data_IF_351991196534
#
_entry.id   IF_351991196534
#
_cell.length_a   1.000
_cell.length_b   1.000
_cell.length_c   1.000
_cell.angle_alpha   90.00
_cell.angle_beta   90.00
_cell.angle_gamma   90.00
#
_symmetry.space_group_name_H-M   'P 1'
#
loop_
_entity.id
_entity.type
_entity.pdbx_description
1 polymer ?
#
# COMPACT_ATOMS: atom_id res chain seq x y z
N UNK A 1 -29.14 -13.09 33.21
CA UNK A 1 -27.78 -13.59 32.38
C UNK A 1 -28.32 -15.26 32.45
N UNK A 2 -27.32 -15.75 31.06
CA UNK A 2 -27.57 -16.99 30.25
C UNK A 2 -26.42 -17.51 30.06
N UNK A 3 -26.56 -19.07 30.31
CA UNK A 3 -25.27 -19.80 29.91
C UNK A 3 -25.25 -19.91 28.37
N UNK A 4 -24.01 -19.65 27.94
CA UNK A 4 -24.06 -20.25 26.58
C UNK A 4 -23.36 -21.15 26.01
N UNK A 5 -22.97 -21.88 26.73
CA UNK A 5 -22.15 -23.44 26.58
C UNK A 5 -20.18 -23.48 27.11
N UNK A 6 -20.73 -22.58 27.96
CA UNK A 6 -18.89 -22.87 28.73
C UNK A 6 -18.77 -24.07 28.66
N UNK A 7 -17.54 -24.69 28.19
CA UNK A 7 -17.07 -25.73 28.38
C UNK A 7 -16.97 -26.72 29.89
N UNK A 8 -16.40 -25.55 30.38
CA UNK A 8 -16.42 -26.14 32.28
C UNK A 8 -17.65 -25.57 32.91
N UNK A 9 -18.43 -25.12 32.53
CA UNK A 9 -19.66 -24.39 33.29
C UNK A 9 -19.80 -22.97 33.82
N UNK A 10 -20.57 -22.63 34.18
CA UNK A 10 -20.72 -21.40 34.61
C UNK A 10 -21.04 -21.15 36.55
N UNK A 11 -20.89 -21.05 37.14
CA UNK A 11 -21.55 -21.43 38.68
C UNK A 11 -22.02 -19.77 39.11
N UNK A 12 -23.16 -19.79 39.58
CA UNK A 12 -24.08 -18.51 40.55
C UNK A 12 -23.34 -19.00 41.88
N UNK A 13 -23.21 -18.04 42.84
CA UNK A 13 -22.98 -18.31 43.89
C UNK A 13 -23.20 -19.74 44.43
N UNK A 14 -22.14 -20.71 43.34
CA UNK A 14 -21.42 -22.09 43.84
C UNK A 14 -22.26 -23.27 43.20
N UNK A 15 -23.69 -22.64 42.67
CA UNK A 15 -24.25 -23.44 42.23
C UNK A 15 -24.15 -23.31 40.36
N UNK A 16 -24.20 -24.66 39.77
CA UNK A 16 -23.90 -24.66 37.94
C UNK A 16 -25.27 -24.06 37.60
N UNK A 17 -25.14 -22.60 36.96
CA UNK A 17 -26.37 -22.12 35.86
C UNK A 17 -26.82 -23.09 35.26
N UNK A 18 -28.24 -23.18 34.80
CA UNK A 18 -29.11 -24.39 34.27
C UNK A 18 -28.68 -23.37 32.84
N UNK A 19 -28.64 -24.59 31.43
CA UNK A 19 -27.71 -23.97 29.96
C UNK A 19 -29.29 -23.47 29.71
N UNK A 20 -29.21 -22.31 28.90
CA UNK A 20 -30.18 -21.82 28.11
C UNK A 20 -31.40 -21.12 28.95
N UNK A 21 -31.38 -21.10 30.52
CA UNK A 21 -32.47 -20.65 31.43
C UNK A 21 -31.92 -18.96 32.11
N UNK A 22 -32.54 -18.56 31.66
CA UNK A 22 -32.77 -16.66 31.96
C UNK A 22 -33.00 -16.60 33.41
N UNK A 23 -31.73 -16.35 34.22
CA UNK A 23 -31.39 -16.01 35.73
C UNK A 23 -31.10 -14.94 36.03
N UNK A 24 -31.83 -14.28 37.16
CA UNK A 24 -31.98 -12.89 37.60
C UNK A 24 -30.67 -12.67 38.39
N UNK A 25 -30.07 -11.39 38.12
CA UNK A 25 -28.91 -11.23 39.00
C UNK A 25 -29.07 -10.52 40.01
N UNK A 26 -28.22 -10.77 41.69
CA UNK A 26 -28.76 -9.69 42.83
C UNK A 26 -27.74 -9.10 42.95
N UNK A 27 -27.58 -7.84 43.49
CA UNK A 27 -26.24 -7.24 44.04
C UNK A 27 -25.54 -8.40 45.17
N UNK A 28 -24.14 -8.41 44.81
CA UNK A 28 -23.32 -9.20 45.72
C UNK A 28 -23.31 -10.47 45.04
N UNK A 29 -24.23 -11.65 44.13
CA UNK A 29 -24.03 -12.30 43.81
C UNK A 29 -22.43 -12.80 42.83
N UNK A 30 -22.10 -13.72 43.00
CA UNK A 30 -20.58 -14.31 42.42
C UNK A 30 -20.72 -15.06 41.46
N UNK A 31 -20.57 -14.78 40.59
CA UNK A 31 -20.29 -15.62 39.46
C UNK A 31 -19.06 -16.35 38.66
N UNK A 32 -18.49 -17.26 39.03
CA UNK A 32 -17.15 -18.86 38.32
C UNK A 32 -17.17 -18.58 37.15
N UNK A 33 -16.25 -18.23 36.41
CA UNK A 33 -16.57 -19.06 34.98
C UNK A 33 -14.67 -19.60 34.77
N UNK A 34 -14.57 -20.92 35.08
CA UNK A 34 -13.42 -21.11 35.12
C UNK A 34 -12.28 -20.81 35.83
N UNK A 35 -11.08 -20.44 35.86
CA UNK A 35 -10.49 -19.91 36.93
C UNK A 35 -10.84 -18.65 38.03
N UNK A 36 -11.47 -17.60 37.21
CA UNK A 36 -11.90 -16.53 37.46
C UNK A 36 -13.29 -16.61 38.11
N UNK A 37 -13.10 -15.23 39.36
CA UNK A 37 -14.67 -15.19 40.03
C UNK A 37 -14.96 -13.52 40.33
N UNK A 38 -16.38 -13.39 39.63
CA UNK A 38 -16.61 -12.28 39.46
C UNK A 38 -17.78 -11.94 40.71
N UNK A 39 -18.02 -10.52 41.03
CA UNK A 39 -19.34 -10.06 41.71
C UNK A 39 -20.11 -9.25 41.35
N UNK A 40 -21.54 -9.45 41.12
CA UNK A 40 -22.34 -8.62 40.69
C UNK A 40 -22.44 -7.02 41.24
N UNK A 41 -22.58 -6.12 40.84
CA UNK A 41 -22.72 -5.15 42.00
C UNK A 41 -23.97 -4.07 40.69
N UNK A 42 -24.77 -4.15 40.77
CA UNK A 42 -26.60 -3.29 40.32
C UNK A 42 -25.68 -1.74 40.38
N UNK A 43 -25.91 -1.42 39.12
CA UNK A 43 -25.67 0.09 38.86
C UNK A 43 -26.87 0.71 39.55
N UNK A 44 -26.50 1.56 40.57
CA UNK A 44 -28.23 2.15 40.97
C UNK A 44 -29.03 3.00 39.96
N UNK A 45 -30.16 2.99 40.32
CA UNK A 45 -30.66 3.86 38.82
C UNK A 45 -30.26 4.99 39.13
N UNK A 46 -30.23 6.03 38.02
CA UNK A 46 -30.39 6.68 38.29
C UNK A 46 -30.73 8.33 38.40
N UNK A 47 -31.02 8.61 39.63
CA UNK A 47 -31.79 9.11 39.77
C UNK A 47 -32.48 10.07 38.93
N UNK A 48 -34.07 10.06 38.52
CA UNK A 48 -34.52 11.19 37.56
C UNK A 48 -33.87 12.12 37.83
N UNK A 49 -33.44 13.24 36.80
CA UNK A 49 -33.04 14.60 37.12
C UNK A 49 -34.42 15.23 36.71
N UNK A 50 -34.80 16.15 38.04
CA UNK A 50 -35.73 16.79 38.16
C UNK A 50 -35.60 18.09 37.39
N UNK A 51 -35.89 17.76 36.17
CA UNK A 51 -36.29 19.12 35.09
C UNK A 51 -36.88 20.11 36.07
N UNK A 52 -36.19 21.16 36.28
CA UNK A 52 -36.86 22.37 36.34
C UNK A 52 -37.63 22.92 35.35
N UNK A 53 -39.37 23.44 35.82
CA UNK A 53 -39.71 24.33 35.12
C UNK A 53 -39.79 24.83 33.78
N UNK A 54 -40.57 24.90 33.03
CA UNK A 54 -39.81 26.14 31.82
C UNK A 54 -40.56 27.26 32.67
N UNK A 55 -39.60 28.63 32.36
CA UNK A 55 -39.41 29.93 32.94
C UNK A 55 -40.39 30.50 31.63
N UNK A 56 -41.86 31.50 31.87
CA UNK A 56 -42.98 31.67 31.18
C UNK A 56 -41.71 32.76 30.04
N UNK A 57 -42.23 32.64 29.17
CA UNK A 57 -41.61 33.55 27.94
C UNK A 57 -41.76 34.51 28.04
N UNK A 58 -40.43 35.72 27.92
CA UNK A 58 -40.06 37.10 28.02
C UNK A 58 -39.93 37.19 26.51
N UNK A 59 -41.33 38.44 26.45
CA UNK A 59 -41.63 39.13 25.29
C UNK A 59 -40.49 38.88 23.70
N UNK A 60 -40.67 38.92 23.03
CA UNK A 60 -39.81 38.65 21.54
C UNK A 60 -39.27 40.10 21.27
N UNK A 61 -37.91 40.27 21.46
CA UNK A 61 -37.20 41.38 20.66
C UNK A 61 -37.38 41.54 19.26
N UNK A 62 -37.36 43.07 19.23
CA UNK A 62 -38.08 43.22 17.79
C UNK A 62 -36.36 42.72 16.82
N UNK A 63 -36.85 41.91 15.60
CA UNK A 63 -35.70 41.38 14.49
C UNK A 63 -35.26 42.57 13.71
N UNK A 64 -34.09 43.13 13.56
CA UNK A 64 -33.17 43.43 12.64
C UNK A 64 -33.65 43.32 11.52
N UNK A 65 -34.13 43.66 10.53
CA UNK A 65 -33.67 42.98 8.82
C UNK A 65 -32.27 43.27 8.39
N UNK A 66 -32.02 41.95 8.15
CA UNK A 66 -30.81 41.55 7.90
C UNK A 66 -30.59 41.22 6.65
N UNK A 67 -30.95 42.15 5.40
CA UNK A 67 -30.48 41.79 3.94
C UNK A 67 -29.72 40.90 3.70
N UNK A 68 -28.98 39.39 3.77
CA UNK A 68 -28.12 39.42 3.28
C UNK A 68 -27.52 39.32 1.65
N UNK A 69 -26.56 40.07 1.43
CA UNK A 69 -25.55 40.27 0.26
C UNK A 69 -24.60 39.32 0.59
N UNK A 70 -24.83 38.10 -0.74
CA UNK A 70 -24.09 37.21 -1.31
C UNK A 70 -22.54 37.69 -0.93
N UNK A 71 -21.73 38.67 -0.87
CA UNK A 71 -20.69 39.42 -0.85
C UNK A 71 -20.26 38.77 0.58
N UNK A 72 -20.80 38.60 2.18
CA UNK A 72 -19.98 38.39 3.07
C UNK A 72 -19.71 36.90 3.09
N UNK A 73 -20.10 35.82 2.74
CA UNK A 73 -19.40 34.48 2.61
C UNK A 73 -18.22 34.32 2.04
N UNK A 74 -18.14 35.22 1.05
CA UNK A 74 -16.93 35.06 0.37
C UNK A 74 -15.41 35.38 0.92
N UNK A 75 -15.74 36.57 2.28
CA UNK A 75 -14.66 37.13 2.75
C UNK A 75 -14.49 36.68 3.64
N UNK A 76 -15.57 36.25 4.23
CA UNK A 76 -15.17 34.83 5.91
C UNK A 76 -14.51 33.86 5.28
N UNK A 77 -14.66 33.58 4.19
CA UNK A 77 -13.96 32.19 3.72
C UNK A 77 -12.13 32.27 3.42
N UNK A 78 -12.47 33.67 2.89
CA UNK A 78 -10.95 33.96 3.02
C UNK A 78 -10.23 34.65 4.05
N UNK A 79 -10.62 34.56 5.26
CA UNK A 79 -10.19 35.04 5.90
C UNK A 79 -10.16 33.80 6.74
N UNK A 80 -10.40 32.76 6.78
CA UNK A 80 -10.17 31.19 7.29
C UNK A 80 -8.96 31.04 6.49
N UNK A 81 -8.87 30.83 4.93
CA UNK A 81 -7.15 30.68 4.08
C UNK A 81 -6.70 31.82 4.15
N UNK A 82 -6.14 33.02 5.06
CA UNK A 82 -5.09 33.63 4.98
C UNK A 82 -4.40 33.55 7.00
N UNK A 83 -5.52 32.48 7.44
CA UNK A 83 -4.81 32.42 8.97
C UNK A 83 -3.63 31.28 9.24
N UNK A 84 -3.99 30.07 8.11
CA UNK A 84 -3.29 29.05 7.94
C UNK A 84 -1.84 28.84 6.93
N UNK A 85 -1.32 29.85 6.93
CA UNK A 85 0.40 30.11 6.57
C UNK A 85 0.98 30.67 7.58
N UNK A 86 1.06 30.18 9.16
CA UNK A 86 1.74 29.64 10.04
C UNK A 86 3.70 29.67 9.39
N UNK A 87 4.60 29.67 10.18
CA UNK A 87 5.71 29.90 9.20
C UNK A 87 6.70 28.95 9.32
N UNK A 88 6.48 27.47 8.82
CA UNK A 88 7.55 26.85 8.69
C UNK A 88 8.81 27.33 7.79
N UNK A 89 9.68 27.77 8.02
CA UNK A 89 11.17 28.82 7.72
C UNK A 89 11.99 27.47 7.50
N UNK A 90 11.92 26.97 6.25
CA UNK A 90 13.21 25.65 6.32
C UNK A 90 13.61 27.01 5.63
N UNK A 91 15.38 26.79 6.30
CA UNK A 91 16.39 27.67 5.90
C UNK A 91 17.14 26.93 4.56
N UNK A 92 16.77 27.32 3.40
CA UNK A 92 17.51 27.16 2.46
C UNK A 92 18.21 27.96 2.45
N UNK A 93 20.03 27.12 2.67
CA UNK A 93 21.41 27.48 2.50
C UNK A 93 21.34 27.93 1.17
N UNK A 94 21.52 28.95 0.72
CA UNK A 94 21.85 28.96 -0.69
C UNK A 94 22.89 28.91 -0.68
N UNK A 95 23.39 27.70 -1.61
CA UNK A 95 24.80 27.71 -2.13
C UNK A 95 24.56 28.15 -3.56
N UNK A 96 25.19 28.86 -4.11
CA UNK A 96 24.95 29.73 -5.15
C UNK A 96 26.15 28.54 -6.23
N UNK A 97 25.63 27.78 -7.06
CA UNK A 97 26.17 27.04 -8.21
C UNK A 97 26.41 28.21 -9.73
N UNK A 98 27.54 27.83 -9.83
CA UNK A 98 27.73 29.07 -11.35
C UNK A 98 27.10 28.39 -12.41
N UNK A 99 27.11 28.85 -13.04
CA UNK A 99 26.34 28.90 -14.61
C UNK A 99 27.62 28.35 -15.41
N UNK A 100 27.59 27.27 -15.96
CA UNK A 100 28.51 27.04 -17.30
C UNK A 100 27.33 26.64 -18.59
N UNK A 101 28.30 27.04 -19.86
CA UNK A 101 27.61 27.41 -21.17
C UNK A 101 27.66 26.28 -21.56
N UNK A 102 26.33 26.20 -22.82
CA UNK A 102 26.05 25.12 -23.86
C UNK A 102 26.28 25.62 -24.88
N UNK A 103 26.97 23.97 -25.11
CA UNK A 103 27.17 23.99 -26.95
C UNK A 103 26.11 23.15 -27.81
N UNK A 104 26.09 24.20 -28.54
CA UNK A 104 24.98 24.32 -30.05
C UNK A 104 25.96 22.71 -30.80
N UNK A 105 24.85 21.86 -30.70
CA UNK A 105 25.69 20.85 -32.01
C UNK A 105 23.53 20.46 -32.77
N UNK A 106 23.43 20.94 -33.97
CA UNK A 106 23.13 20.62 -35.37
C UNK A 106 23.01 19.34 -35.63
N UNK A 107 22.07 18.90 -36.26
CA UNK A 107 21.47 18.31 -37.61
C UNK A 107 21.94 18.25 -38.47
N UNK A 108 22.15 16.87 -39.25
CA UNK A 108 21.49 16.83 -40.35
C UNK A 108 21.53 15.19 -40.65
N UNK A 109 19.87 15.22 -41.25
CA UNK A 109 19.84 14.84 -42.54
C UNK A 109 19.36 13.24 -43.22
N UNK A 110 18.47 12.95 -43.91
CA UNK A 110 18.04 11.94 -44.61
C UNK A 110 17.14 10.55 -43.83
N UNK A 111 16.55 9.63 -44.94
CA UNK A 111 15.29 10.10 -46.14
C UNK A 111 14.67 8.47 -45.93
N UNK A 112 13.34 8.62 -46.77
CA UNK A 112 12.58 7.55 -46.94
C UNK A 112 13.06 6.13 -47.43
N UNK A 113 12.53 4.98 -47.55
CA UNK A 113 13.14 4.02 -48.35
C UNK A 113 11.55 3.80 -49.05
N UNK A 114 11.59 3.47 -50.08
CA UNK A 114 10.68 3.54 -51.08
C UNK A 114 9.98 2.18 -51.02
N UNK A 115 8.70 1.27 -50.93
CA UNK A 115 8.69 0.23 -51.10
C UNK A 115 8.29 -0.01 -52.52
N UNK A 116 9.19 -1.26 -53.16
CA UNK A 116 9.23 -1.81 -54.42
C UNK A 116 8.26 -2.63 -54.76
N UNK A 117 7.15 -2.68 -55.70
CA UNK A 117 5.81 -3.18 -56.59
C UNK A 117 7.19 -4.69 -56.96
N UNK A 118 7.12 -5.84 -56.94
CA UNK A 118 7.65 -7.07 -58.40
C UNK A 118 6.25 -7.18 -58.89
N UNK A 119 6.46 -6.46 -60.56
CA UNK A 119 5.75 -7.05 -61.97
C UNK A 119 5.72 -8.36 -62.16
N UNK A 120 4.83 -8.64 -62.75
CA UNK A 120 5.06 -10.24 -63.43
C UNK A 120 6.45 -10.66 -64.51
N UNK A 121 6.31 -11.89 -64.02
CA UNK A 121 7.31 -12.75 -65.25
C UNK A 121 6.44 -14.07 -65.89
N UNK A 122 6.33 -14.67 -67.40
CA UNK A 122 6.95 -14.47 -68.02
C UNK A 122 6.34 -16.06 -68.41
N UNK A 123 5.38 -16.12 -69.06
CA UNK A 123 5.11 -17.15 -69.99
C UNK A 123 6.40 -18.11 -70.68
N UNK A 124 6.29 -19.10 -69.85
CA UNK A 124 7.21 -20.42 -70.33
C UNK A 124 6.61 -21.18 -71.33
N UNK A 125 7.56 -21.97 -72.50
CA UNK A 125 6.89 -22.76 -73.44
C UNK A 125 6.41 -24.07 -72.89
N UNK A 126 5.98 -24.76 -73.81
CA UNK A 126 5.66 -26.42 -73.30
C UNK A 126 7.16 -26.84 -74.31
N UNK A 127 7.69 -28.04 -73.41
CA UNK A 127 8.91 -29.00 -73.82
C UNK A 127 8.59 -30.25 -75.36
N UNK A 128 9.10 -30.06 -76.43
CA UNK A 128 9.00 -31.21 -77.32
C UNK A 128 9.47 -32.15 -76.52
N UNK A 129 9.01 -33.49 -76.82
CA UNK A 129 9.37 -35.01 -76.54
C UNK A 129 10.44 -35.63 -77.35
N UNK A 130 11.67 -35.98 -76.33
CA UNK A 130 12.66 -36.23 -76.61
C UNK A 130 12.57 -38.10 -76.67
N UNK A 131 12.79 -39.28 -77.57
CA UNK A 131 12.64 -40.61 -77.37
C UNK A 131 13.49 -41.45 -76.60
N UNK A 132 12.29 -42.54 -75.85
CA UNK A 132 13.11 -42.90 -74.48
C UNK A 132 14.56 -43.70 -74.93
N UNK A 133 15.24 -43.95 -73.55
CA UNK A 133 16.44 -44.55 -73.26
C UNK A 133 16.09 -45.37 -72.52
N UNK A 134 16.69 -47.11 -72.95
CA UNK A 134 16.53 -48.19 -72.74
C UNK A 134 17.43 -48.69 -70.59
N UNK A 135 16.55 -49.15 -69.67
CA UNK A 135 16.97 -48.84 -68.45
C UNK A 135 17.64 -49.83 -68.15
N UNK A 136 18.78 -49.73 -67.28
CA UNK A 136 19.67 -50.29 -66.40
C UNK A 136 18.97 -50.68 -65.72
N UNK A 137 19.41 -52.41 -65.25
CA UNK A 137 18.60 -53.36 -64.35
C UNK A 137 19.32 -52.92 -63.09
N UNK A 138 18.24 -52.56 -62.02
CA UNK A 138 18.80 -52.46 -60.60
C UNK A 138 19.52 -53.24 -59.40
N UNK A 139 20.83 -53.00 -58.57
CA UNK A 139 21.21 -53.65 -57.67
C UNK A 139 20.71 -53.64 -56.78
N UNK A 140 20.60 -54.91 -55.96
CA UNK A 140 19.93 -55.40 -54.59
C UNK A 140 20.07 -54.23 -53.81
N UNK A 141 19.59 -53.74 -52.81
CA UNK A 141 19.78 -53.44 -52.11
C UNK A 141 19.53 -51.51 -51.70
N UNK A 142 19.18 -51.01 -52.67
CA UNK A 142 18.95 -49.67 -52.60
C UNK A 142 17.72 -49.35 -52.75
N UNK A 143 16.49 -48.83 -51.81
CA UNK A 143 15.35 -48.77 -51.59
C UNK A 143 14.64 -47.93 -53.15
N UNK A 144 13.58 -48.53 -54.31
CA UNK A 144 13.06 -47.85 -56.04
C UNK A 144 13.29 -46.64 -55.65
N UNK A 145 13.41 -45.97 -56.68
CA UNK A 145 13.02 -44.57 -56.94
C UNK A 145 11.60 -44.32 -56.88
N UNK A 146 10.54 -44.93 -57.05
CA UNK A 146 8.89 -45.53 -56.51
C UNK A 146 9.03 -45.42 -55.34
N UNK A 147 9.84 -46.04 -54.55
CA UNK A 147 9.37 -45.58 -53.02
C UNK A 147 9.88 -44.48 -52.32
N UNK A 148 11.02 -44.06 -52.90
CA UNK A 148 11.64 -42.89 -52.38
C UNK A 148 10.89 -41.76 -52.23
N UNK A 149 9.97 -41.73 -54.00
CA UNK A 149 8.90 -40.58 -54.47
C UNK A 149 7.52 -40.96 -53.42
N UNK A 150 7.64 -42.40 -53.27
CA UNK A 150 6.25 -42.14 -52.38
C UNK A 150 6.88 -41.93 -50.84
N UNK A 151 7.23 -42.04 -49.88
CA UNK A 151 7.77 -41.17 -48.72
C UNK A 151 8.10 -40.23 -48.59
N UNK A 152 8.86 -39.20 -49.42
CA UNK A 152 8.49 -38.18 -50.09
C UNK A 152 7.47 -37.35 -50.15
N UNK A 153 6.00 -38.07 -50.39
CA UNK A 153 4.65 -37.45 -50.71
C UNK A 153 3.84 -37.95 -49.26
N UNK A 154 4.46 -38.91 -48.42
CA UNK A 154 3.99 -39.39 -46.96
C UNK A 154 4.47 -37.88 -46.15
N UNK A 155 6.03 -38.09 -46.00
CA UNK A 155 6.71 -37.01 -45.16
C UNK A 155 6.21 -35.66 -45.83
N UNK A 156 6.16 -35.30 -46.67
CA UNK A 156 6.17 -33.63 -47.01
C UNK A 156 5.03 -33.43 -46.33
N UNK A 157 4.04 -34.10 -46.04
CA UNK A 157 2.65 -33.47 -45.78
C UNK A 157 2.84 -33.27 -44.21
N UNK A 158 3.75 -33.64 -43.28
CA UNK A 158 4.28 -32.84 -41.78
C UNK A 158 5.66 -32.17 -41.61
N UNK A 159 5.19 -31.04 -41.17
CA UNK A 159 6.79 -30.43 -40.40
C UNK A 159 7.79 -31.05 -39.93
N UNK A 160 7.36 -32.26 -39.01
CA UNK A 160 8.55 -32.95 -38.89
C UNK A 160 8.92 -34.02 -39.93
N UNK A 161 7.84 -34.38 -41.09
CA UNK A 161 8.69 -35.09 -42.20
C UNK A 161 9.13 -34.65 -42.70
N UNK A 162 9.06 -33.37 -43.39
CA UNK A 162 10.09 -32.61 -44.31
C UNK A 162 11.43 -32.36 -43.54
N UNK A 163 11.47 -31.94 -42.09
CA UNK A 163 12.61 -31.80 -41.67
C UNK A 163 13.47 -33.10 -41.74
N UNK A 164 12.90 -34.84 -41.25
CA UNK A 164 13.32 -35.62 -41.15
C UNK A 164 13.95 -36.14 -42.67
N UNK A 165 13.31 -35.32 -43.57
CA UNK A 165 13.96 -35.60 -45.47
C UNK A 165 14.82 -34.65 -45.54
N UNK A 166 15.12 -33.65 -44.63
CA UNK A 166 16.03 -33.18 -44.90
C UNK A 166 17.43 -33.34 -44.02
N UNK A 167 17.00 -33.93 -43.30
CA UNK A 167 18.24 -34.44 -41.87
C UNK A 167 19.08 -35.84 -42.49
N UNK A 168 17.60 -36.49 -43.44
CA UNK A 168 18.37 -37.48 -44.12
C UNK A 168 19.04 -37.79 -45.28
N UNK A 169 19.21 -35.67 -45.63
CA UNK A 169 20.10 -35.59 -47.16
C UNK A 169 21.12 -35.20 -46.77
N UNK A 170 21.78 -34.69 -45.68
CA UNK A 170 22.99 -34.13 -45.51
C UNK A 170 24.00 -35.05 -45.16
N UNK A 171 25.57 -34.62 -45.72
CA UNK A 171 26.42 -35.38 -45.22
C UNK A 171 26.92 -35.86 -44.04
N UNK A 172 27.77 -37.07 -43.70
CA UNK A 172 27.95 -36.45 -42.30
C UNK A 172 28.53 -35.41 -41.73
N UNK A 173 29.00 -34.83 -42.04
CA UNK A 173 29.62 -33.13 -42.12
C UNK A 173 28.82 -32.61 -41.94
N UNK A 174 27.67 -32.54 -43.05
CA UNK A 174 26.48 -31.35 -43.05
C UNK A 174 25.94 -31.54 -41.63
N UNK A 175 25.50 -33.05 -41.36
CA UNK A 175 24.77 -33.53 -39.74
C UNK A 175 25.58 -32.85 -38.43
N UNK A 176 26.61 -33.16 -38.28
CA UNK A 176 27.64 -32.48 -37.17
C UNK A 176 27.05 -30.56 -36.97
N UNK A 177 27.24 -30.25 -38.26
CA UNK A 177 27.28 -28.97 -38.27
C UNK A 177 26.33 -28.25 -38.11
N UNK A 178 24.84 -29.17 -38.99
CA UNK A 178 23.31 -28.60 -38.52
C UNK A 178 23.27 -29.32 -37.20
N UNK A 179 23.54 -30.24 -36.50
CA UNK A 179 23.71 -30.65 -35.17
C UNK A 179 23.60 -29.47 -34.17
N UNK A 180 24.82 -28.97 -34.36
CA UNK A 180 25.83 -28.06 -33.63
C UNK A 180 24.79 -26.61 -33.85
N UNK A 181 24.59 -26.42 -34.78
CA UNK A 181 23.77 -25.22 -35.39
C UNK A 181 22.27 -25.15 -34.41
N UNK A 182 21.54 -26.18 -34.22
CA UNK A 182 20.55 -26.43 -33.53
C UNK A 182 20.54 -25.92 -31.86
N UNK A 183 21.93 -27.12 -31.89
CA UNK A 183 22.06 -26.83 -30.08
C UNK A 183 22.19 -26.12 -30.01
N UNK A 184 23.28 -24.54 -30.34
CA UNK A 184 23.58 -23.57 -30.24
C UNK A 184 22.08 -22.43 -30.17
N UNK A 185 21.26 -22.95 -31.30
CA UNK A 185 19.75 -22.11 -31.58
C UNK A 185 19.20 -22.10 -29.65
N UNK A 186 19.27 -23.53 -29.24
CA UNK A 186 18.16 -24.09 -28.73
C UNK A 186 18.87 -23.53 -26.93
N UNK A 187 20.68 -23.34 -27.31
CA UNK A 187 21.37 -22.96 -26.08
C UNK A 187 21.37 -21.71 -25.72
N UNK A 188 20.82 -20.87 -27.09
CA UNK A 188 20.82 -19.27 -26.61
C UNK A 188 19.20 -18.66 -25.97
N UNK A 189 18.33 -19.75 -26.83
CA UNK A 189 17.28 -19.65 -26.14
C UNK A 189 17.17 -19.36 -24.84
N UNK A 190 17.62 -20.84 -24.79
CA UNK A 190 17.20 -21.26 -22.89
C UNK A 190 18.16 -20.60 -22.50
N UNK A 191 19.39 -19.51 -22.79
CA UNK A 191 20.17 -18.80 -21.94
C UNK A 191 19.23 -17.41 -21.52
N UNK A 192 18.46 -16.69 -23.00
CA UNK A 192 17.82 -15.52 -23.30
C UNK A 192 16.76 -15.45 -22.20
N UNK A 193 15.63 -16.83 -22.07
CA UNK A 193 14.94 -17.12 -21.08
C UNK A 193 15.20 -17.38 -19.27
N UNK A 194 16.33 -17.78 -19.05
CA UNK A 194 17.15 -18.06 -18.32
C UNK A 194 17.76 -16.59 -17.97
N UNK A 195 18.07 -15.73 -18.88
CA UNK A 195 17.95 -14.12 -18.56
C UNK A 195 16.98 -13.27 -17.97
N UNK A 196 16.00 -13.89 -18.87
CA UNK A 196 14.78 -13.01 -18.23
C UNK A 196 13.98 -13.85 -17.51
N UNK A 197 13.65 -14.73 -16.86
CA UNK A 197 13.10 -15.55 -15.82
C UNK A 197 14.51 -15.54 -14.91
N UNK A 198 15.87 -14.92 -15.01
CA UNK A 198 16.11 -14.77 -13.59
C UNK A 198 15.66 -13.83 -12.39
N UNK A 199 15.31 -14.35 -11.29
CA UNK A 199 14.75 -13.65 -10.12
C UNK A 199 15.18 -12.61 -9.65
N UNK A 200 15.08 -11.55 -10.01
CA UNK A 200 15.69 -10.02 -9.33
C UNK A 200 16.16 -10.58 -8.15
N UNK A 201 17.13 -11.21 -7.92
CA UNK A 201 18.28 -11.72 -6.85
C UNK A 201 18.26 -10.29 -6.23
N UNK A 202 17.78 -10.17 -5.37
CA UNK A 202 18.13 -9.44 -3.56
C UNK A 202 19.13 -8.55 -4.13
N UNK A 203 18.77 -7.09 -4.44
CA UNK A 203 20.15 -6.04 -4.66
C UNK A 203 20.89 -6.10 -3.40
N UNK A 204 22.01 -6.49 -3.28
CA UNK A 204 22.91 -7.23 -2.35
C UNK A 204 23.11 -5.85 -1.42
N UNK A 205 22.68 -5.43 -0.25
CA UNK A 205 22.19 -4.24 0.55
C UNK A 205 23.95 -3.57 0.43
N UNK A 206 24.10 -2.47 0.27
CA UNK A 206 24.94 -1.85 -0.17
C UNK A 206 25.48 -0.97 0.92
N UNK A 207 25.90 -1.57 2.23
CA UNK A 207 26.42 -1.22 3.27
C UNK A 207 26.17 -2.11 4.56
N UNK A 208 26.50 -1.64 6.01
CA UNK A 208 25.79 -2.26 7.53
C UNK A 208 24.44 -2.19 7.17
N UNK A 209 23.57 -3.33 7.59
CA UNK A 209 22.42 -3.34 8.12
C UNK A 209 21.89 -1.58 9.17
N UNK A 210 20.49 -1.54 8.48
CA UNK A 210 20.27 -0.03 9.09
C UNK A 210 19.50 -0.62 10.26
N UNK A 211 20.18 0.12 11.59
CA UNK A 211 19.36 -0.24 12.68
C UNK A 211 19.03 1.11 13.75
N UNK A 212 18.61 2.02 12.85
CA UNK A 212 18.28 3.67 13.51
C UNK A 212 17.33 4.12 12.36
N UNK A 213 16.56 4.21 13.41
CA UNK A 213 14.82 5.37 12.49
C UNK A 213 15.60 6.84 12.50
N UNK A 214 15.04 7.20 11.80
CA UNK A 214 14.84 8.63 11.80
C UNK A 214 13.67 9.04 11.11
N UNK A 215 13.23 10.49 11.26
CA UNK A 215 12.24 11.19 10.38
C UNK A 215 11.75 10.54 8.98
N UNK A 216 13.00 10.22 8.12
CA UNK A 216 12.93 9.85 6.74
C UNK A 216 12.38 8.33 6.71
N UNK A 217 11.87 7.66 5.57
CA UNK A 217 11.17 6.26 5.42
C UNK A 217 12.69 5.52 5.07
N UNK A 218 12.95 4.56 6.08
CA UNK A 218 14.20 3.36 5.75
C UNK A 218 13.16 2.68 4.71
N UNK A 219 13.59 2.65 3.48
CA UNK A 219 13.73 1.58 2.02
C UNK A 219 13.62 0.40 1.86
N UNK A 220 14.62 -0.12 2.86
CA UNK A 220 14.72 -1.47 3.17
C UNK A 220 13.92 -2.42 3.70
N UNK A 221 14.10 -3.42 3.01
CA UNK A 221 13.21 -4.49 3.96
C UNK A 221 13.56 -5.13 4.94
N UNK A 222 13.46 -6.05 5.68
CA UNK A 222 13.81 -6.69 6.57
C UNK A 222 13.04 -7.97 7.72
N UNK A 223 13.32 -9.55 7.47
CA UNK A 223 12.45 -10.47 7.63
C UNK A 223 13.08 -11.43 7.37
N UNK A 224 11.64 -12.74 7.05
CA UNK A 224 12.37 -13.95 6.50
C UNK A 224 11.57 -14.28 5.13
N UNK A 225 11.55 -14.62 3.82
CA UNK A 225 11.50 -14.98 2.76
C UNK A 225 11.74 -14.08 1.55
N UNK A 226 10.55 -14.07 0.58
CA UNK A 226 10.66 -12.92 -0.60
C UNK A 226 10.35 -11.50 -0.49
N UNK A 227 11.61 -10.54 -1.51
CA UNK A 227 11.93 -9.72 -1.40
C UNK A 227 12.25 -8.81 -0.33
N UNK A 228 12.81 -9.60 1.01
CA UNK A 228 13.20 -8.96 2.02
C UNK A 228 15.09 -9.30 1.94
N UNK A 229 15.66 -7.65 1.90
CA UNK A 229 17.36 -7.49 1.84
C UNK A 229 17.75 -7.95 3.14
N UNK A 230 17.32 -7.33 4.41
CA UNK A 230 17.71 -7.82 5.20
C UNK A 230 17.80 -9.23 5.94
N UNK A 231 17.96 -10.64 5.96
CA UNK A 231 17.28 -11.72 6.30
C UNK A 231 17.56 -11.39 8.32
N UNK A 232 16.29 -11.26 8.95
CA UNK A 232 16.18 -11.80 10.11
C UNK A 232 15.26 -12.34 10.42
N UNK A 233 15.21 -13.80 10.94
CA UNK A 233 14.06 -15.09 10.92
C UNK A 233 13.43 -14.45 12.16
N UNK A 234 13.74 -14.11 12.95
CA UNK A 234 12.85 -14.06 14.61
C UNK A 234 12.62 -12.70 14.85
N UNK A 235 13.68 -11.51 15.36
CA UNK A 235 13.07 -10.28 15.96
C UNK A 235 14.17 -9.55 14.79
N UNK A 236 13.65 -8.10 14.51
CA UNK A 236 14.11 -6.89 13.98
C UNK A 236 13.69 -5.85 14.66
N UNK A 237 15.52 -5.67 15.80
CA UNK A 237 15.41 -4.19 16.54
C UNK A 237 15.56 -2.78 15.90
N UNK A 238 15.01 -1.99 16.09
CA UNK A 238 15.61 -0.27 15.55
C UNK A 238 15.73 0.44 16.61
N UNK A 239 16.44 1.55 16.61
CA UNK A 239 16.85 2.02 17.55
C UNK A 239 16.27 4.25 17.50
N UNK A 240 15.75 4.99 18.28
CA UNK A 240 15.76 6.35 17.61
C UNK A 240 15.91 7.06 19.06
N UNK A 241 15.94 8.23 18.79
CA UNK A 241 16.20 9.25 19.91
C UNK A 241 15.48 10.22 18.70
N UNK A 242 14.71 11.02 20.24
CA UNK A 242 14.12 12.31 19.67
C UNK A 242 14.48 13.40 21.03
N UNK A 243 14.29 14.47 20.35
CA UNK A 243 14.48 16.13 21.14
C UNK A 243 13.06 16.71 20.85
N UNK A 244 12.33 16.96 21.98
CA UNK A 244 11.34 17.67 21.61
C UNK A 244 11.01 18.98 22.64
N UNK A 245 11.05 20.11 22.67
CA UNK A 245 10.65 20.78 23.69
C UNK A 245 9.45 20.79 24.58
N UNK A 246 8.47 19.73 23.81
CA UNK A 246 7.29 19.63 25.22
C UNK A 246 7.01 18.46 24.94
N UNK A 247 6.73 17.46 25.64
CA UNK A 247 5.93 16.25 25.65
C UNK A 247 5.66 15.90 24.05
N UNK A 248 6.11 14.65 23.44
CA UNK A 248 5.61 14.68 22.61
C UNK A 248 5.08 12.94 22.02
N UNK A 249 4.27 13.01 21.09
CA UNK A 249 3.70 11.54 20.94
C UNK A 249 4.53 10.94 19.57
N UNK A 250 5.11 9.68 19.74
CA UNK A 250 5.21 9.27 18.63
C UNK A 250 4.70 8.18 17.37
N UNK A 251 4.52 8.37 16.41
CA UNK A 251 3.70 7.25 15.75
C UNK A 251 5.06 6.47 14.88
N UNK A 252 5.10 5.63 14.61
CA UNK A 252 5.78 4.34 13.97
C UNK A 252 4.99 4.32 12.76
N UNK A 253 5.53 4.74 11.85
CA UNK A 253 5.55 4.29 10.36
C UNK A 253 5.85 2.98 9.65
N UNK A 254 4.75 2.17 8.87
CA UNK A 254 5.97 1.12 8.39
C UNK A 254 4.81 0.58 7.31
N UNK A 255 5.49 -0.55 6.52
CA UNK A 255 4.78 -1.56 6.03
C UNK A 255 4.74 -2.91 6.15
N UNK A 256 4.20 -3.48 6.01
CA UNK A 256 4.37 -4.79 6.28
C UNK A 256 3.69 -5.88 5.47
N UNK A 257 4.02 -7.29 5.09
CA UNK A 257 3.29 -8.53 4.09
C UNK A 257 4.01 -9.45 4.38
N UNK A 258 3.31 -10.74 4.22
CA UNK A 258 3.67 -12.04 4.48
C UNK A 258 3.35 -12.18 6.01
N UNK A 259 2.23 -11.37 6.84
CA UNK A 259 2.12 -11.80 8.34
C UNK A 259 1.10 -12.23 8.43
N UNK A 260 0.63 -13.48 9.26
CA UNK A 260 -0.10 -14.01 10.09
C UNK A 260 -0.95 -13.00 11.09
N UNK A 261 -1.91 -13.77 11.67
CA UNK A 261 -2.61 -12.79 13.16
C UNK A 261 -1.75 -13.25 14.36
N UNK A 262 -1.36 -12.21 15.05
CA UNK A 262 -0.53 -12.42 15.95
C UNK A 262 0.87 -13.11 16.20
N UNK A 263 1.19 -12.87 14.60
CA UNK A 263 2.54 -13.49 14.36
C UNK A 263 4.03 -12.11 14.85
N UNK A 264 3.80 -11.45 14.36
CA UNK A 264 4.28 -10.31 14.81
C UNK A 264 4.74 -9.30 15.84
N UNK A 265 4.95 -9.67 16.89
CA UNK A 265 4.53 -8.59 18.06
C UNK A 265 5.71 -7.08 17.92
N UNK A 266 4.85 -5.91 18.45
CA UNK A 266 5.65 -4.79 18.12
C UNK A 266 6.11 -4.51 19.43
N UNK A 267 7.10 -3.93 19.99
CA UNK A 267 7.36 -3.53 21.10
C UNK A 267 8.19 -2.63 21.39
N UNK A 268 8.08 -1.52 22.29
CA UNK A 268 8.98 -0.51 23.01
C UNK A 268 9.94 0.03 24.04
N UNK A 269 10.30 -0.46 23.91
CA UNK A 269 11.40 -0.24 25.02
C UNK A 269 11.60 -1.82 25.92
N UNK A 270 11.16 -2.26 25.86
CA UNK A 270 10.49 -3.88 26.32
C UNK A 270 9.40 -4.24 26.68
N UNK A 271 8.47 -3.11 26.19
CA UNK A 271 6.71 -3.36 26.60
C UNK A 271 6.17 -3.65 25.15
N UNK A 272 5.64 -4.34 24.79
CA UNK A 272 4.65 -4.93 23.96
C UNK A 272 3.20 -3.83 23.70
N UNK A 273 3.38 -2.88 22.66
CA UNK A 273 2.63 -1.82 22.21
C UNK A 273 1.61 -2.56 21.77
N UNK A 274 1.59 -3.68 20.55
CA UNK A 274 0.23 -4.68 19.99
C UNK A 274 0.80 -5.75 18.75
N UNK A 275 0.32 -5.91 17.99
CA UNK A 275 0.45 -6.60 16.87
C UNK A 275 0.18 -6.42 15.28
N UNK A 276 1.53 -6.44 14.81
CA UNK A 276 1.17 -6.00 13.19
C UNK A 276 0.01 -6.88 12.53
N UNK A 277 -0.73 -5.91 12.10
CA UNK A 277 -1.71 -6.04 10.90
C UNK A 277 -1.44 -7.63 10.36
N UNK A 278 -2.65 -8.85 10.43
CA UNK A 278 -2.62 -9.59 9.29
C UNK A 278 -2.49 -8.90 7.94
N UNK A 279 -2.19 -9.84 7.11
CA UNK A 279 -2.35 -9.41 5.63
C UNK A 279 -3.54 -9.57 4.93
N UNK A 280 -3.77 -8.46 4.11
CA UNK A 280 -5.01 -8.16 3.35
C UNK A 280 -4.48 -8.40 1.99
N UNK A 281 -5.38 -7.62 0.85
CA UNK A 281 -5.55 -8.09 -0.50
C UNK A 281 -4.58 -6.35 -0.83
N UNK A 282 -4.24 -5.96 -0.74
CA UNK A 282 -3.49 -4.70 -0.39
C UNK A 282 -2.33 -4.10 0.94
N UNK A 283 -2.19 -5.27 1.18
CA UNK A 283 -0.81 -4.83 2.54
C UNK A 283 0.30 -4.26 1.60
N UNK A 284 0.71 -5.07 0.56
CA UNK A 284 1.95 -4.15 -0.36
C UNK A 284 2.04 -2.51 -0.38
N UNK A 285 0.52 -2.36 -0.18
CA UNK A 285 0.25 -1.04 -1.19
C UNK A 285 0.51 -0.26 0.38
N UNK A 286 -0.33 -0.69 1.85
CA UNK A 286 -0.73 -0.27 3.02
C UNK A 286 0.40 -0.07 3.39
N UNK A 287 0.00 1.97 4.52
CA UNK A 287 1.25 1.89 5.66
C UNK A 287 0.59 1.51 6.53
N UNK A 288 1.10 1.70 7.51
CA UNK A 288 0.70 1.41 9.08
C UNK A 288 1.30 2.14 10.12
N UNK A 289 -0.14 3.07 10.43
CA UNK A 289 0.17 3.90 11.67
C UNK A 289 0.21 3.62 12.93
N UNK A 290 1.25 3.25 13.86
CA UNK A 290 1.19 2.33 15.42
C UNK A 290 1.71 3.55 16.09
N UNK A 291 0.57 4.19 17.17
CA UNK A 291 0.81 4.82 18.23
C UNK A 291 1.94 4.18 19.14
N UNK A 292 2.59 5.08 19.43
CA UNK A 292 3.61 4.37 20.45
C UNK A 292 3.04 5.38 21.87
N UNK A 293 2.96 4.70 23.17
CA UNK A 293 2.33 5.00 24.03
C UNK A 293 3.60 6.07 24.82
N UNK A 294 3.29 7.31 25.34
CA UNK A 294 3.78 8.37 26.09
C UNK A 294 4.38 7.84 27.14
N UNK A 295 3.99 7.24 28.46
CA UNK A 295 4.77 6.77 29.52
C UNK A 295 6.45 5.77 29.10
N UNK A 296 6.27 5.20 28.05
CA UNK A 296 7.07 4.60 27.96
C UNK A 296 8.67 5.02 26.94
N UNK A 297 8.04 6.25 26.63
CA UNK A 297 9.41 6.97 25.67
C UNK A 297 10.00 7.84 26.38
N UNK A 298 11.19 7.60 25.83
CA UNK A 298 12.53 8.35 26.78
C UNK A 298 12.76 9.91 26.08
N UNK A 299 12.58 10.76 26.60
CA UNK A 299 12.96 12.23 25.90
C UNK A 299 14.58 11.93 25.66
N UNK A 300 15.03 12.35 24.72
CA UNK A 300 16.70 12.90 24.87
C UNK A 300 17.96 11.77 25.38
N UNK A 301 17.25 9.95 24.80
CA UNK A 301 17.29 9.14 25.45
C UNK A 301 17.05 8.49 24.10
N UNK A 302 17.70 6.50 23.83
CA UNK A 302 17.57 5.79 23.09
C UNK A 302 16.80 5.23 23.63
N UNK A 303 15.62 5.26 22.32
CA UNK A 303 14.31 4.40 22.96
C UNK A 303 14.94 3.15 21.49
N UNK A 304 14.15 1.76 22.06
CA UNK A 304 14.37 0.46 20.64
C UNK A 304 12.37 0.35 20.36
N UNK A 305 12.62 0.35 19.26
CA UNK A 305 11.45 -0.29 19.03
C UNK A 305 11.84 -1.80 18.13
N UNK A 306 11.26 -2.83 18.55
CA UNK A 306 11.34 -4.43 18.24
C UNK A 306 10.00 -5.29 17.67
N UNK A 307 10.33 -5.54 16.15
CA UNK A 307 9.58 -6.16 16.06
C UNK A 307 9.91 -7.63 15.91
N UNK A 308 9.07 -8.41 16.64
CA UNK A 308 9.22 -9.65 17.20
C UNK A 308 8.67 -10.82 16.91
N UNK A 309 8.77 -11.66 15.41
CA UNK A 309 8.32 -12.98 15.45
C UNK A 309 7.97 -14.30 16.09
N UNK A 310 7.15 -14.29 16.80
CA UNK A 310 6.84 -15.29 18.22
C UNK A 310 6.40 -16.38 17.38
N UNK A 311 6.78 -16.88 16.40
CA UNK A 311 6.67 -17.98 15.62
C UNK A 311 7.71 -18.46 14.93
N UNK A 312 8.57 -17.41 15.00
CA UNK A 312 10.04 -17.96 14.58
C UNK A 312 11.09 -17.69 15.42
N UNK A 313 11.91 -18.68 15.88
CA UNK A 313 12.32 -19.88 15.38
C UNK A 313 11.19 -20.28 16.42
N UNK A 314 10.68 -21.84 16.40
CA UNK A 314 11.71 -23.02 15.10
C UNK A 314 10.70 -22.77 13.91
N UNK A 315 9.79 -21.96 13.92
CA UNK A 315 8.88 -21.41 12.23
C UNK A 315 10.18 -21.67 11.34
N UNK A 316 9.60 -20.91 9.62
CA UNK A 316 10.45 -20.45 8.76
C UNK A 316 8.99 -20.02 8.11
N UNK A 317 8.02 -18.79 8.25
CA UNK A 317 7.02 -18.50 7.45
C UNK A 317 7.94 -17.37 7.30
N UNK A 318 7.47 -16.71 6.30
CA UNK A 318 8.09 -16.18 5.74
C UNK A 318 7.48 -14.25 6.19
N UNK A 319 7.82 -13.32 6.91
CA UNK A 319 7.37 -12.65 7.35
C UNK A 319 8.34 -10.62 6.36
N UNK A 320 7.92 -9.54 6.59
CA UNK A 320 7.85 -8.74 5.75
C UNK A 320 7.99 -7.40 6.29
N UNK A 321 9.00 -7.02 6.80
CA UNK A 321 8.54 -5.22 7.18
C UNK A 321 9.76 -4.21 6.29
N UNK A 322 8.97 -3.08 6.00
CA UNK A 322 9.77 -2.31 5.31
C UNK A 322 9.13 -0.46 5.03
N UNK A 323 9.88 0.36 4.79
CA UNK A 323 9.46 1.54 4.54
C UNK A 323 9.29 2.36 5.81
N UNK A 324 10.25 1.83 7.08
CA UNK A 324 9.92 2.01 8.66
C UNK A 324 10.57 3.63 9.02
N UNK A 325 9.98 4.53 9.68
CA UNK A 325 10.17 5.59 9.96
C UNK A 325 9.59 5.87 11.56
N UNK A 326 9.59 7.16 12.18
CA UNK A 326 9.16 7.40 13.22
C UNK A 326 9.34 9.21 12.73
N UNK A 327 7.57 9.37 12.87
CA UNK A 327 7.08 11.12 12.94
C UNK A 327 6.83 11.34 14.49
N UNK A 328 7.80 12.12 15.00
CA UNK A 328 7.45 13.02 16.08
C UNK A 328 6.90 14.18 16.41
N UNK A 329 5.61 14.56 16.48
CA UNK A 329 5.01 15.21 17.17
C UNK A 329 4.35 15.77 18.77
N UNK A 330 5.20 17.04 18.37
CA UNK A 330 5.23 18.10 19.83
C UNK A 330 3.79 18.05 20.04
N UNK A 331 3.56 17.93 21.27
CA UNK A 331 2.14 17.58 21.63
C UNK A 331 2.11 19.50 22.50
N UNK A 332 1.39 20.19 22.98
CA UNK A 332 0.68 21.50 23.52
C UNK A 332 0.88 21.03 24.91
N UNK A 333 2.10 21.69 25.61
CA UNK A 333 1.92 22.37 27.37
C UNK A 333 0.53 22.92 27.63
N UNK A 334 -1.01 22.73 27.14
CA UNK A 334 -1.56 23.64 27.95
C UNK A 334 -2.10 22.72 29.29
N UNK A 335 -3.15 23.46 30.32
CA UNK A 335 -3.41 22.93 31.21
C UNK A 335 -4.82 21.78 30.67
N UNK A 336 -5.10 20.93 31.77
CA UNK A 336 -6.19 20.09 30.94
C UNK A 336 -7.49 20.92 30.83
N UNK A 337 -8.32 21.61 30.83
CA UNK A 337 -9.26 22.21 30.56
C UNK A 337 -9.03 23.16 29.68
N UNK A 338 -7.74 23.64 29.26
CA UNK A 338 -7.46 24.16 27.93
C UNK A 338 -7.45 22.97 26.36
N UNK A 339 -6.56 21.83 27.03
CA UNK A 339 -6.65 20.82 25.59
C UNK A 339 -7.66 20.51 25.48
N UNK A 340 -8.86 20.20 26.76
CA UNK A 340 -9.98 19.97 26.58
C UNK A 340 -11.20 21.17 25.49
N UNK A 341 -10.95 21.94 25.57
CA UNK A 341 -11.88 22.97 25.10
C UNK A 341 -10.83 23.41 23.79
N UNK A 342 -9.75 23.10 23.31
CA UNK A 342 -9.24 22.73 21.95
C UNK A 342 -9.37 21.83 21.19
N UNK A 343 -9.60 20.77 22.13
CA UNK A 343 -10.02 19.18 21.51
C UNK A 343 -11.37 19.17 20.62
N UNK A 344 -11.91 19.89 21.87
CA UNK A 344 -13.67 20.07 21.15
C UNK A 344 -13.86 21.06 20.41
N UNK A 345 -12.95 21.77 20.09
CA UNK A 345 -13.24 23.63 19.17
C UNK A 345 -12.81 22.49 17.67
N UNK A 346 -11.79 21.28 17.93
CA UNK A 346 -10.84 21.03 16.74
C UNK A 346 -12.23 19.56 16.06
N UNK A 347 -12.58 19.04 17.63
CA UNK A 347 -13.59 18.03 16.67
C UNK A 347 -14.97 18.27 15.94
N UNK A 348 -15.29 19.92 16.99
CA UNK A 348 -16.35 20.08 15.94
C UNK A 348 -16.34 20.83 14.24
N UNK A 349 -14.77 21.24 14.00
CA UNK A 349 -14.46 21.55 13.42
C UNK A 349 -14.24 20.64 12.01
N UNK A 350 -13.97 19.23 12.16
CA UNK A 350 -13.88 17.87 12.35
C UNK A 350 -15.57 17.29 11.59
N UNK A 351 -16.28 17.85 12.24
CA UNK A 351 -17.99 17.96 12.09
C UNK A 351 -18.13 18.47 10.91
N UNK A 352 -18.21 19.90 11.08
CA UNK A 352 -18.60 20.41 10.38
C UNK A 352 -18.36 20.32 8.68
N UNK A 353 -16.57 20.29 8.90
CA UNK A 353 -15.88 19.26 7.39
C UNK A 353 -16.41 18.42 6.81
N UNK A 354 -17.08 17.24 7.65
CA UNK A 354 -17.36 15.61 6.92
C UNK A 354 -18.40 16.26 6.57
N UNK A 355 -19.85 16.61 7.31
CA UNK A 355 -20.64 17.41 6.86
C UNK A 355 -20.74 18.06 5.57
N UNK A 356 -19.67 18.89 5.56
CA UNK A 356 -19.88 19.32 3.66
C UNK A 356 -18.82 18.63 3.05
N UNK A 357 -18.86 17.58 3.47
CA UNK A 357 -17.79 16.81 2.38
C UNK A 357 -17.80 16.41 1.06
N UNK A 358 -19.45 16.81 0.81
CA UNK A 358 -19.65 16.54 -0.67
C UNK A 358 -19.75 17.60 -1.35
N UNK A 359 -19.18 19.06 -0.53
CA UNK A 359 -19.52 20.42 -1.00
C UNK A 359 -17.91 20.82 -1.81
N UNK A 360 -16.58 20.07 -1.23
CA UNK A 360 -15.55 20.58 -1.28
C UNK A 360 -14.98 19.41 -1.24
N UNK A 361 -13.76 18.99 -2.50
CA UNK A 361 -13.62 17.71 -2.22
C UNK A 361 -12.45 17.66 -1.39
N UNK A 362 -11.79 18.89 -0.87
CA UNK A 362 -10.70 18.36 0.45
C UNK A 362 -11.49 18.52 1.49
N UNK A 363 -12.78 19.25 1.76
CA UNK A 363 -13.25 18.56 2.79
C UNK A 363 -13.43 17.60 3.89
N UNK A 364 -13.11 16.44 2.95
CA UNK A 364 -13.32 14.83 3.81
C UNK A 364 -11.89 15.17 4.36
N UNK A 365 -10.44 15.33 3.62
CA UNK A 365 -9.32 15.20 3.76
C UNK A 365 -9.10 16.92 5.55
N UNK A 366 -9.75 17.39 5.08
CA UNK A 366 -9.99 18.63 6.36
C UNK A 366 -10.10 18.15 7.56
N UNK A 367 -11.39 17.60 7.30
CA UNK A 367 -12.03 16.26 8.84
C UNK A 367 -11.19 15.44 9.45
N UNK A 368 -10.39 14.81 8.58
CA UNK A 368 -9.69 13.83 8.92
C UNK A 368 -8.46 14.56 10.02
N UNK A 369 -7.71 16.25 9.30
CA UNK A 369 -6.92 16.25 9.95
C UNK A 369 -7.66 17.03 11.27
N UNK A 370 -8.24 17.39 10.83
CA UNK A 370 -9.27 18.27 12.39
C UNK A 370 -9.15 17.15 13.73
N UNK A 371 -9.67 16.03 13.52
CA UNK A 371 -10.01 14.79 13.96
C UNK A 371 -8.63 14.29 14.51
N UNK A 372 -7.79 14.35 13.92
CA UNK A 372 -6.05 13.81 13.83
C UNK A 372 -5.67 14.91 14.79
N UNK A 373 -5.77 16.45 14.83
CA UNK A 373 -5.72 17.15 15.50
C UNK A 373 -6.11 17.64 17.23
N UNK A 374 -7.82 17.27 17.29
CA UNK A 374 -8.38 16.48 18.49
C UNK A 374 -7.73 15.53 19.11
N UNK A 375 -7.43 14.47 18.45
CA UNK A 375 -7.12 13.37 19.21
C UNK A 375 -5.46 13.69 19.58
N UNK A 376 -4.49 13.75 18.98
CA UNK A 376 -3.46 14.65 19.49
C UNK A 376 -3.03 15.30 20.40
N UNK A 377 -4.44 16.00 20.99
CA UNK A 377 -4.75 16.93 21.99
C UNK A 377 -5.25 16.37 23.04
N UNK A 378 -5.80 15.14 22.98
CA UNK A 378 -5.91 14.52 23.82
C UNK A 378 -5.04 13.89 24.20
N UNK A 379 -3.92 13.06 23.39
CA UNK A 379 -3.33 12.42 23.84
C UNK A 379 -2.18 13.20 25.11
N UNK A 380 -1.77 14.38 24.89
CA UNK A 380 -1.56 15.07 26.32
C UNK A 380 -1.80 14.98 27.85
N UNK A 381 -3.39 14.60 27.29
CA UNK A 381 -3.99 14.80 29.09
C UNK A 381 -3.63 12.62 29.55
N UNK A 382 -3.47 13.10 30.51
CA UNK A 382 -2.69 11.85 31.40
C UNK A 382 -4.59 10.74 31.49
N UNK A 383 -5.27 11.37 32.16
CA UNK A 383 -6.84 10.86 32.13
C UNK A 383 -7.70 11.33 30.93
N UNK A 384 -7.89 9.90 30.12
CA UNK A 384 -8.89 10.05 28.95
C UNK A 384 -10.05 10.81 29.08
N UNK A 385 -11.22 11.65 28.59
CA UNK A 385 -12.05 12.00 28.85
C UNK A 385 -12.69 11.22 27.44
N UNK A 386 -14.41 10.91 28.10
CA UNK A 386 -15.42 10.51 27.44
C UNK A 386 -14.63 11.06 25.85
N UNK A 387 -14.88 11.94 25.23
CA UNK A 387 -14.73 12.51 23.84
C UNK A 387 -13.14 11.94 23.52
N UNK A 388 -12.46 11.60 24.17
CA UNK A 388 -11.32 10.39 23.66
C UNK A 388 -11.64 9.46 22.29
N UNK A 389 -12.71 8.67 23.21
CA UNK A 389 -13.27 7.42 22.02
C UNK A 389 -13.97 7.84 21.05
N UNK A 390 -14.97 9.14 21.17
CA UNK A 390 -15.71 9.46 20.31
C UNK A 390 -14.57 10.31 18.80
N UNK A 391 -13.80 10.64 19.42
CA UNK A 391 -13.30 11.40 18.05
C UNK A 391 -12.28 10.51 17.48
N UNK A 392 -11.57 9.56 18.53
CA UNK A 392 -10.99 8.32 17.97
C UNK A 392 -11.71 7.37 16.63
N UNK A 393 -12.98 7.02 17.19
CA UNK A 393 -14.14 6.45 16.13
C UNK A 393 -14.26 7.20 14.94
N UNK A 394 -14.54 8.95 14.89
CA UNK A 394 -15.06 9.84 14.30
C UNK A 394 -13.17 9.59 12.86
N UNK A 395 -12.31 9.65 13.75
CA UNK A 395 -11.11 9.88 13.14
C UNK A 395 -10.90 8.26 12.07
N UNK A 396 -11.33 6.56 12.94
CA UNK A 396 -10.98 6.26 12.48
C UNK A 396 -11.92 5.93 10.73
N UNK A 397 -13.24 6.27 11.10
CA UNK A 397 -14.06 6.22 9.83
C UNK A 397 -14.08 7.14 9.05
N UNK A 398 -13.78 8.11 8.94
CA UNK A 398 -13.03 9.64 7.83
C UNK A 398 -11.72 8.71 7.17
N UNK A 399 -11.02 8.19 8.14
CA UNK A 399 -9.73 7.78 7.52
C UNK A 399 -9.97 6.68 6.73
N UNK A 400 -10.95 5.87 6.98
CA UNK A 400 -11.44 4.51 6.04
C UNK A 400 -11.92 5.19 4.82
N UNK A 401 -13.18 6.28 4.83
CA UNK A 401 -13.69 7.03 3.92
C UNK A 401 -12.51 7.36 2.66
N UNK A 402 -11.46 8.24 3.12
CA UNK A 402 -10.37 8.99 2.86
C UNK A 402 -9.69 7.71 2.00
N UNK A 403 -9.38 6.23 2.81
CA UNK A 403 -8.19 5.21 1.70
C UNK A 403 -9.40 5.17 0.92
N UNK A 404 -11.02 4.76 1.25
CA UNK A 404 -11.39 4.27 -0.16
C UNK A 404 -11.94 5.38 -1.50
N UNK A 405 -11.56 6.46 -1.06
CA UNK A 405 -11.85 7.22 -2.38
C UNK A 405 -10.46 7.69 -2.86
N UNK A 406 -9.20 7.23 -1.82
CA UNK A 406 -7.53 7.36 -2.71
C UNK A 406 -7.45 5.58 -3.42
N UNK A 407 -7.81 5.03 -3.13
CA UNK A 407 -7.87 3.24 -4.02
C UNK A 407 -9.16 3.77 -4.95
N UNK A 408 -9.97 4.47 -5.13
CA UNK A 408 -10.84 4.76 -6.18
C UNK A 408 -10.40 5.54 -7.41
N UNK A 409 -9.59 6.55 -6.76
CA UNK A 409 -8.51 7.33 -7.61
C UNK A 409 -7.86 6.76 -8.20
N UNK A 410 -7.04 5.59 -7.92
CA UNK A 410 -5.71 5.16 -7.93
C UNK A 410 -6.12 3.85 -8.50
N UNK A 411 -7.08 3.33 -9.27
CA UNK A 411 -7.32 2.17 -9.83
C UNK A 411 -8.08 3.18 -11.25
N UNK A 412 -8.94 4.54 -10.94
CA UNK A 412 -9.01 5.08 -12.17
C UNK A 412 -7.62 5.65 -12.81
N UNK A 413 -6.37 5.71 -12.24
CA UNK A 413 -5.43 6.05 -12.70
C UNK A 413 -4.73 4.89 -13.49
N UNK A 414 -4.74 4.25 -13.18
CA UNK A 414 -4.25 2.45 -13.78
C UNK A 414 -5.00 2.08 -14.90
N UNK A 415 -7.01 2.53 -15.11
CA UNK A 415 -7.62 1.95 -15.96
C UNK A 415 -7.18 3.07 -16.97
N UNK A 416 -6.75 4.33 -17.11
CA UNK A 416 -6.42 5.59 -16.98
C UNK A 416 -4.72 5.06 -18.61
N UNK A 417 -4.16 4.73 -17.40
CA UNK A 417 -2.46 4.28 -18.30
C UNK A 417 -2.88 3.37 -18.81
N UNK A 418 -3.52 2.03 -18.75
CA UNK A 418 -3.73 0.96 -19.08
C UNK A 418 -4.02 1.08 -20.73
N UNK A 419 -5.13 1.70 -20.82
CA UNK A 419 -5.97 2.35 -22.00
C UNK A 419 -5.16 3.78 -23.17
N UNK A 420 -3.94 3.98 -22.41
CA UNK A 420 -3.02 4.95 -23.21
C UNK A 420 -3.68 6.28 -22.95
N UNK A 421 -4.50 6.53 -22.44
CA UNK A 421 -5.15 8.20 -21.93
C UNK A 421 -4.35 9.20 -21.44
N UNK A 422 -3.67 9.68 -21.51
CA UNK A 422 -2.42 10.44 -20.89
C UNK A 422 -2.92 11.45 -20.59
N UNK A 423 -4.12 12.59 -20.99
CA UNK A 423 -4.75 13.15 -20.75
C UNK A 423 -5.84 12.87 -19.37
N UNK A 424 -6.64 11.93 -19.24
CA UNK A 424 -7.13 11.41 -18.34
C UNK A 424 -6.18 10.75 -17.01
N UNK A 425 -5.27 10.29 -17.47
CA UNK A 425 -4.12 10.18 -16.19
C UNK A 425 -3.88 11.09 -15.45
N UNK A 426 -3.34 12.26 -16.22
CA UNK A 426 -3.00 13.65 -15.42
C UNK A 426 -3.98 14.51 -14.69
N UNK A 427 -5.10 14.32 -15.40
CA UNK A 427 -6.37 14.77 -14.80
C UNK A 427 -6.75 14.12 -13.12
N UNK A 428 -6.91 12.97 -13.30
CA UNK A 428 -6.87 12.02 -12.07
C UNK A 428 -5.91 12.33 -10.79
N UNK A 429 -4.57 12.54 -11.47
CA UNK A 429 -3.22 12.95 -10.43
C UNK A 429 -3.59 14.33 -9.92
N UNK A 430 -4.25 15.76 -10.94
CA UNK A 430 -4.66 16.67 -10.71
C UNK A 430 -5.75 16.33 -8.96
N UNK A 431 -6.87 15.20 -9.80
CA UNK A 431 -8.07 14.97 -8.81
C UNK A 431 -7.47 14.70 -7.54
N UNK A 432 -6.86 13.71 -7.45
CA UNK A 432 -5.73 13.17 -6.20
C UNK A 432 -4.88 14.63 -5.36
N UNK A 433 -4.43 15.40 -6.20
CA UNK A 433 -3.40 16.91 -5.04
C UNK A 433 -5.29 17.63 -4.92
N UNK A 434 -5.75 17.44 -5.52
CA UNK A 434 -7.08 18.76 -5.07
C UNK A 434 -7.56 18.06 -3.51
N UNK A 435 -7.81 16.61 -3.61
CA UNK A 435 -8.76 15.95 -2.49
C UNK A 435 -7.31 15.71 -1.12
N UNK A 436 -6.35 15.55 -1.50
CA UNK A 436 -5.02 15.43 -0.19
C UNK A 436 -3.74 16.32 -1.40
N UNK A 437 -4.28 17.44 0.05
CA UNK A 437 -3.33 18.70 -0.64
C UNK A 437 -1.93 18.62 -0.23
N UNK A 438 -2.09 17.93 0.90
CA UNK A 438 -0.47 17.59 1.40
C UNK A 438 0.23 15.90 1.84
N UNK A 439 1.36 16.11 1.98
CA UNK A 439 1.76 14.83 2.49
C UNK A 439 1.73 14.13 3.77
N UNK A 440 0.69 14.58 4.32
CA UNK A 440 0.16 14.12 5.46
C UNK A 440 -0.34 12.98 5.35
N UNK A 441 -1.19 12.44 4.03
CA UNK A 441 -1.64 11.67 3.52
C UNK A 441 -1.16 10.80 2.28
N UNK A 442 -0.73 9.58 2.69
CA UNK A 442 0.19 8.90 1.93
C UNK A 442 -0.63 8.83 0.21
N UNK A 443 -1.80 8.78 -0.21
CA UNK A 443 -2.19 9.00 -1.49
C UNK A 443 -1.68 10.15 -2.50
N UNK A 444 -1.07 11.33 -1.52
CA UNK A 444 -0.52 12.66 -2.33
C UNK A 444 0.93 12.04 -3.01
N UNK A 445 1.44 11.56 -2.11
CA UNK A 445 2.93 10.94 -2.28
C UNK A 445 2.54 9.85 -3.69
N UNK A 446 2.08 8.95 -3.24
CA UNK A 446 1.35 7.90 -3.99
C UNK A 446 1.61 8.20 -5.72
N UNK A 447 0.36 9.25 -5.93
CA UNK A 447 0.18 10.00 -7.07
C UNK A 447 1.12 10.39 -7.94
N UNK A 448 2.30 11.12 -7.69
CA UNK A 448 3.35 11.76 -7.81
C UNK A 448 4.21 10.89 -8.13
N UNK A 449 4.19 9.65 -7.29
CA UNK A 449 5.34 8.54 -7.63
C UNK A 449 4.78 7.98 -9.16
N UNK A 450 3.99 7.37 -9.06
CA UNK A 450 2.60 6.65 -9.87
C UNK A 450 2.97 7.66 -11.13
N UNK A 451 2.81 8.88 -11.12
CA UNK A 451 2.90 10.12 -12.44
C UNK A 451 4.68 10.25 -12.94
N UNK A 452 5.27 9.99 -12.06
CA UNK A 452 6.47 10.08 -12.32
C UNK A 452 7.15 8.65 -13.26
N UNK A 453 6.77 7.31 -12.33
CA UNK A 453 7.23 6.22 -13.13
C UNK A 453 6.82 6.19 -13.89
N UNK A 454 5.03 6.59 -14.76
CA UNK A 454 4.41 6.69 -16.49
C UNK A 454 5.24 7.59 -16.96
N UNK A 455 5.67 9.03 -16.78
CA UNK A 455 6.30 9.69 -17.20
C UNK A 455 5.39 10.72 -17.84
N UNK A 456 4.43 10.66 -16.93
CA UNK A 456 3.02 12.04 -17.11
C UNK A 456 3.53 13.06 -16.77
N UNK A 457 3.60 14.51 -17.44
CA UNK A 457 3.75 16.03 -16.79
C UNK A 457 3.13 16.23 -15.67
N UNK A 458 4.28 16.78 -14.99
CA UNK A 458 3.44 17.23 -13.52
C UNK A 458 3.78 19.05 -13.17
#
# INVERSE_FOLDING_TARGET
MVELGSANGTLLNGKPLPQQKEQELRGGDRLVVGPVEFVFTPLAPERPVVVPPPEAPKAPPERPTARLTRAQTEQEMRVIEAEDTGPHRTVTEEVLVPEEPEPARRLPGNAPTLIEMPLPLRTARPPVPVPARPAAKPVPGEMSAAERARLRRQLGKTLGGQLRLAWGQLSPRGKVLAGGAAALLVGTIAFMLAAVFRPEGSSRPLGPEPSVLSLRPLTESFGLGEGVVWTRPDLKAFEFEFVSPTRAVVVLHYQANFISEEEVSISLNGVQQGWVPPDTATAAEREIEQLLAIPLLKRSERNQIVFDNVLNPPGREGWRIWNVYVEVIPVPELPPEQLLAKARKEEGQGRRFRELRDVGSDNLFKAWKAYRSAWLTLEALDEKPELYQDVRHALMQTGAELDQQCRKLMLDFQRSVQFRDGDRAVFTVEEVKRRFPTTEHRCHNLAIEKAVEYGLPM
#
